data_IF_496327224132
#
_entry.id   IF_496327224132
#
_cell.length_a   1.000
_cell.length_b   1.000
_cell.length_c   1.000
_cell.angle_alpha   90.00
_cell.angle_beta   90.00
_cell.angle_gamma   90.00
#
_symmetry.space_group_name_H-M   'P 1'
#
loop_
_entity.id
_entity.type
_entity.pdbx_description
1 polymer ?
#
# COMPACT_ATOMS: atom_id res chain seq x y z
N UNK A 1 -18.98 19.63 -4.74
CA UNK A 1 -18.50 19.17 -3.57
C UNK A 1 -17.48 19.80 -3.02
N UNK A 2 -17.19 19.95 -1.82
CA UNK A 2 -16.43 20.78 -1.28
C UNK A 2 -15.07 19.78 -1.60
N UNK A 3 -14.46 20.80 -1.56
CA UNK A 3 -12.68 20.05 -1.85
C UNK A 3 -11.71 20.68 -0.41
N UNK A 4 -11.04 19.74 -0.03
CA UNK A 4 -10.31 19.94 1.25
C UNK A 4 -8.93 19.36 0.44
N UNK A 5 -8.06 19.82 -0.15
CA UNK A 5 -7.15 19.00 0.13
C UNK A 5 -6.08 19.54 0.66
N UNK A 6 -5.38 18.74 0.70
CA UNK A 6 -4.13 18.44 1.86
C UNK A 6 -2.93 18.36 1.10
N UNK A 7 -2.25 18.54 1.57
CA UNK A 7 -0.72 18.65 0.87
C UNK A 7 0.34 17.98 1.58
N UNK A 8 1.58 17.68 1.57
CA UNK A 8 2.88 17.63 2.09
C UNK A 8 3.62 18.78 2.24
N UNK A 9 4.24 19.16 3.12
CA UNK A 9 5.72 20.28 3.32
C UNK A 9 6.69 20.06 2.07
N UNK A 10 7.07 20.85 1.90
CA UNK A 10 8.26 21.42 1.22
C UNK A 10 9.47 20.03 2.00
N UNK A 11 10.50 19.74 1.21
CA UNK A 11 11.80 18.86 1.75
C UNK A 11 11.30 17.53 1.64
N UNK A 12 12.46 17.13 0.41
CA UNK A 12 12.17 14.91 0.51
C UNK A 12 13.38 14.88 1.66
N UNK A 13 12.86 14.16 2.14
CA UNK A 13 13.85 13.54 3.76
C UNK A 13 14.76 12.77 3.27
N UNK A 14 14.60 11.57 1.90
CA UNK A 14 14.99 10.44 1.18
C UNK A 14 14.79 10.53 -0.28
N UNK A 15 15.65 10.47 -0.91
CA UNK A 15 15.84 10.37 -2.28
C UNK A 15 16.38 8.86 -2.92
N UNK A 16 16.44 8.05 -1.64
CA UNK A 16 17.43 6.93 -2.37
C UNK A 16 15.97 6.08 -2.69
N UNK A 17 16.24 4.81 -3.07
CA UNK A 17 15.50 3.73 -3.80
C UNK A 17 14.81 3.05 -2.46
N UNK A 18 13.35 2.41 -3.06
CA UNK A 18 12.60 2.34 -1.93
C UNK A 18 11.95 1.30 -2.63
N UNK A 19 11.78 -0.16 -2.47
CA UNK A 19 10.88 -0.85 -2.23
C UNK A 19 9.78 -1.76 -1.18
N UNK A 20 8.84 -1.36 -1.66
CA UNK A 20 7.65 -1.90 -0.60
C UNK A 20 6.78 -3.29 -0.51
N UNK A 21 7.19 -3.76 0.45
CA UNK A 21 6.47 -4.73 0.51
C UNK A 21 5.43 -4.94 0.45
N UNK A 22 4.17 -5.56 0.15
CA UNK A 22 3.02 -6.06 0.23
C UNK A 22 2.32 -7.23 0.54
N UNK A 23 1.15 -7.74 0.74
CA UNK A 23 0.34 -9.07 0.64
C UNK A 23 -0.96 -8.67 1.02
N UNK A 24 -1.68 -9.69 0.97
CA UNK A 24 -3.40 -9.81 1.09
C UNK A 24 -3.70 -8.97 2.33
N UNK A 25 -2.82 -9.25 3.47
CA UNK A 25 -3.32 -8.62 4.31
C UNK A 25 -3.24 -7.00 4.51
N UNK A 26 -2.48 -6.94 3.51
CA UNK A 26 -2.20 -4.93 2.86
C UNK A 26 -3.85 -4.02 2.60
N UNK A 27 -4.29 -3.52 3.26
CA UNK A 27 -5.43 -2.71 3.47
C UNK A 27 -5.77 -1.24 3.36
N UNK A 28 -6.68 -0.41 2.78
CA UNK A 28 -6.80 0.65 3.01
C UNK A 28 -5.78 1.59 3.07
N UNK A 29 -5.95 2.54 4.24
CA UNK A 29 -4.79 3.65 4.08
C UNK A 29 -3.38 2.71 3.43
N UNK A 30 -2.95 1.33 4.11
CA UNK A 30 -2.20 1.34 3.34
C UNK A 30 -1.81 1.14 2.00
N UNK A 31 -3.09 0.47 1.59
CA UNK A 31 -3.36 0.46 -0.56
C UNK A 31 -3.12 1.82 -0.36
N UNK A 32 -3.41 3.01 -0.16
CA UNK A 32 -3.33 4.32 -0.61
C UNK A 32 -2.14 4.58 -0.93
N UNK A 33 -0.93 4.59 0.07
CA UNK A 33 0.26 4.65 0.58
C UNK A 33 0.90 4.08 -0.70
N UNK A 34 0.91 2.22 -0.79
CA UNK A 34 1.36 1.62 -1.51
C UNK A 34 1.11 2.08 -3.40
N UNK A 35 0.00 1.85 -3.08
CA UNK A 35 -0.52 2.58 -4.65
C UNK A 35 0.19 3.98 -4.94
N UNK A 36 -0.14 5.05 -4.74
CA UNK A 36 0.56 6.41 -4.80
C UNK A 36 1.92 6.32 -4.83
N UNK A 37 3.21 5.61 -4.02
CA UNK A 37 4.23 5.10 -4.41
C UNK A 37 4.29 4.11 -5.73
N UNK A 38 3.52 3.75 -5.81
CA UNK A 38 3.73 2.55 -7.25
C UNK A 38 3.06 3.66 -8.52
N UNK A 39 2.12 4.47 -8.21
CA UNK A 39 2.02 5.19 -9.61
C UNK A 39 2.78 6.09 -9.85
N UNK A 40 3.21 6.77 -8.78
CA UNK A 40 4.42 7.91 -9.26
C UNK A 40 5.79 7.55 -9.49
N UNK A 41 6.11 5.89 -9.65
CA UNK A 41 7.55 5.50 -9.71
C UNK A 41 8.15 5.52 -8.64
N UNK A 42 7.88 6.18 -7.80
CA UNK A 42 8.68 6.51 -5.72
C UNK A 42 9.12 4.82 -5.68
N UNK A 43 8.21 4.07 -5.97
CA UNK A 43 8.49 2.43 -4.95
C UNK A 43 8.33 1.74 -6.11
N UNK A 44 8.85 0.23 -6.15
CA UNK A 44 7.94 -0.59 -6.91
C UNK A 44 7.44 -1.23 -5.46
N UNK A 45 6.18 -2.22 -5.88
CA UNK A 45 5.95 -3.05 -4.67
C UNK A 45 6.50 -4.44 -5.34
N UNK A 46 6.56 -5.47 -3.91
CA UNK A 46 7.07 -6.38 -3.97
C UNK A 46 6.15 -7.27 -3.38
N UNK A 47 5.60 -8.35 -3.75
CA UNK A 47 5.53 -9.19 -2.53
C UNK A 47 3.89 -10.07 -3.24
N UNK A 48 2.60 -9.89 -2.73
CA UNK A 48 1.38 -9.94 -3.60
C UNK A 48 0.32 -9.49 -3.38
N UNK A 49 -0.70 -9.45 -4.45
CA UNK A 49 -1.78 -8.57 -4.49
C UNK A 49 -2.39 -8.34 -2.88
N UNK A 50 -2.47 -7.11 -2.71
CA UNK A 50 -3.38 -6.22 -2.03
C UNK A 50 -4.66 -6.84 -1.58
N UNK A 51 -5.19 -6.60 -0.26
CA UNK A 51 -6.83 -6.76 -0.05
C UNK A 51 -7.83 -5.97 -0.94
N UNK A 52 -7.88 -5.22 -1.42
CA UNK A 52 -8.62 -4.46 -2.25
C UNK A 52 -9.54 -3.47 -1.31
N UNK A 53 -9.55 -3.08 -0.22
CA UNK A 53 -10.76 -1.94 1.15
C UNK A 53 -10.39 -0.68 0.25
N UNK A 54 -11.13 0.08 -0.71
CA UNK A 54 -10.55 1.33 -1.59
C UNK A 54 -12.25 2.15 -0.87
N UNK A 55 -13.31 1.87 -0.11
CA UNK A 55 -14.16 2.59 0.16
C UNK A 55 -13.89 3.31 1.90
N UNK A 56 -14.11 4.87 1.97
CA UNK A 56 -14.29 5.26 3.25
C UNK A 56 -15.55 5.15 3.80
N UNK A 57 -15.64 5.17 4.84
CA UNK A 57 -16.63 4.67 5.97
C UNK A 57 -17.00 5.32 7.04
N UNK A 58 -17.94 6.32 7.41
CA UNK A 58 -18.09 6.98 8.53
C UNK A 58 -19.23 5.94 9.12
N UNK A 59 -18.47 5.95 10.76
CA UNK A 59 -19.72 5.70 12.16
C UNK A 59 -20.70 6.57 12.65
N UNK A 60 -21.93 6.49 12.15
CA UNK A 60 -22.96 7.51 12.63
C UNK A 60 -23.40 6.31 14.28
N UNK A 61 -23.02 7.01 15.32
CA UNK A 61 -23.98 6.63 16.43
C UNK A 61 -25.41 7.27 16.46
N UNK A 62 -25.94 5.53 16.92
CA UNK A 62 -27.93 5.64 16.59
C UNK A 62 -28.51 6.08 18.69
N UNK A 63 -27.42 6.78 19.39
CA UNK A 63 -28.20 6.73 20.59
C UNK A 63 -27.68 6.19 21.94
N UNK A 64 -27.63 4.63 21.34
CA UNK A 64 -26.98 3.56 22.82
C UNK A 64 -26.00 3.31 22.07
N UNK A 65 -25.67 1.76 22.63
CA UNK A 65 -24.35 1.44 22.04
C UNK A 65 -24.50 0.58 20.62
N UNK A 66 -25.42 1.61 19.82
CA UNK A 66 -25.26 0.79 18.20
C UNK A 66 -25.25 1.62 17.07
N UNK A 67 -24.76 1.51 16.20
CA UNK A 67 -23.99 2.61 15.09
C UNK A 67 -24.46 2.14 13.82
N UNK A 68 -24.38 2.79 12.42
CA UNK A 68 -24.83 2.41 11.35
C UNK A 68 -23.29 3.24 10.91
N UNK A 69 -22.94 2.19 10.03
CA UNK A 69 -21.81 2.28 8.83
C UNK A 69 -22.34 2.43 7.81
N UNK A 70 -21.72 4.22 6.96
CA UNK A 70 -22.01 4.39 5.83
C UNK A 70 -21.12 4.69 4.95
N UNK A 71 -20.95 4.13 3.52
CA UNK A 71 -19.85 4.33 3.15
C UNK A 71 -19.98 6.03 2.40
N UNK A 72 -19.10 6.68 1.92
CA UNK A 72 -19.29 8.28 1.89
C UNK A 72 -18.27 8.82 0.85
N UNK A 73 -16.90 8.00 0.61
CA UNK A 73 -16.18 8.15 -0.31
C UNK A 73 -15.71 6.86 -0.91
N UNK A 74 -14.69 6.66 -1.93
CA UNK A 74 -14.06 5.75 -2.67
C UNK A 74 -12.48 6.36 -2.37
N UNK A 75 -11.65 5.46 -2.58
CA UNK A 75 -9.83 6.16 -2.95
C UNK A 75 -9.69 5.59 -4.48
N UNK A 76 -8.88 6.80 -5.16
CA UNK A 76 -8.75 6.50 -6.05
C UNK A 76 -7.09 6.91 -5.93
N UNK A 77 -6.20 5.54 -6.97
CA UNK A 77 -4.81 6.21 -7.17
C UNK A 77 -4.49 7.53 -7.65
N UNK A 78 -3.20 8.16 -7.62
CA UNK A 78 -2.80 9.22 -8.45
C UNK A 78 -3.20 8.67 -10.26
N UNK A 79 -3.20 7.97 -10.37
CA UNK A 79 -3.59 7.55 -11.98
C UNK A 79 -5.34 7.11 -11.97
N UNK A 80 -5.51 7.49 -11.11
CA UNK A 80 -7.10 7.10 -11.06
C UNK A 80 -7.98 5.81 -10.99
N UNK A 81 -7.08 5.09 -10.32
CA UNK A 81 -6.98 3.66 -10.58
C UNK A 81 -8.36 3.80 -8.84
N UNK A 82 -9.34 2.85 -9.21
CA UNK A 82 -10.05 2.32 -8.12
C UNK A 82 -10.00 1.13 -7.39
N UNK A 83 -9.32 1.00 -6.08
CA UNK A 83 -9.14 -0.35 -5.36
C UNK A 83 -10.01 -0.93 -4.90
N UNK A 84 -11.18 -1.02 -4.63
CA UNK A 84 -12.06 -1.21 -4.27
C UNK A 84 -12.57 -3.01 -4.99
N UNK A 85 -12.25 -3.55 -4.19
CA UNK A 85 -12.26 -5.27 -4.69
C UNK A 85 -11.32 -5.30 -5.63
N UNK A 86 -10.64 -5.33 -5.74
CA UNK A 86 -9.55 -5.27 -6.99
C UNK A 86 -7.81 -5.73 -6.12
N UNK A 87 -7.58 -4.74 -5.31
CA UNK A 87 -6.14 -4.38 -4.47
C UNK A 87 -5.80 -3.98 -5.57
N UNK A 88 -3.94 -3.91 -5.50
CA UNK A 88 -2.86 -3.13 -6.21
C UNK A 88 -2.22 -4.49 -6.52
N UNK A 89 -1.90 -4.95 -7.99
CA UNK A 89 -0.74 -5.85 -7.92
C UNK A 89 0.66 -5.28 -7.43
N UNK A 90 1.40 -5.83 -7.09
CA UNK A 90 2.90 -5.88 -6.61
C UNK A 90 3.70 -5.92 -8.40
N UNK A 91 4.61 -4.75 -8.04
CA UNK A 91 5.47 -4.92 -9.91
C UNK A 91 6.50 -6.38 -9.38
N UNK A 92 6.45 -6.80 -8.61
CA UNK A 92 7.30 -7.91 -8.35
C UNK A 92 6.72 -8.87 -7.55
N UNK A 93 6.38 -10.01 -7.74
CA UNK A 93 5.39 -11.19 -7.28
C UNK A 93 6.54 -12.05 -6.69
N UNK A 94 6.33 -12.34 -5.24
CA UNK A 94 7.47 -13.22 -4.47
C UNK A 94 6.77 -14.79 -4.29
N UNK A 95 7.35 -15.84 -4.58
CA UNK A 95 7.19 -17.30 -4.36
C UNK A 95 5.91 -17.35 -2.95
N UNK A 96 5.23 -17.99 -3.15
CA UNK A 96 4.26 -18.64 -2.11
C UNK A 96 5.26 -19.89 -1.87
N UNK A 97 4.98 -20.67 -0.66
CA UNK A 97 3.77 -19.47 0.63
C UNK A 97 4.75 -18.25 0.86
N UNK A 98 3.89 -17.27 1.59
CA UNK A 98 4.06 -16.46 2.40
C UNK A 98 4.62 -16.88 4.02
N UNK A 99 5.74 -15.76 3.83
CA UNK A 99 6.19 -16.15 5.57
C UNK A 99 5.06 -16.04 6.98
N UNK A 100 5.22 -16.89 7.69
CA UNK A 100 4.52 -17.26 8.71
C UNK A 100 4.59 -15.39 9.77
N UNK A 101 5.70 -14.84 9.65
CA UNK A 101 6.28 -14.77 10.89
C UNK A 101 7.19 -13.03 9.90
N UNK A 102 5.77 -12.08 9.49
CA UNK A 102 6.51 -11.19 8.61
C UNK A 102 7.84 -10.39 9.05
N UNK A 103 9.11 -10.18 9.12
CA UNK A 103 10.50 -9.46 9.62
C UNK A 103 10.61 -10.40 10.77
N UNK A 104 10.52 -11.20 10.81
CA UNK A 104 11.22 -12.02 11.89
C UNK A 104 12.24 -13.25 11.38
N UNK A 105 12.46 -13.60 11.89
CA UNK A 105 13.71 -14.89 11.41
C UNK A 105 13.27 -15.72 10.15
N UNK A 106 13.79 -15.90 9.54
CA UNK A 106 13.72 -16.68 8.27
C UNK A 106 12.70 -16.03 7.29
N UNK A 107 12.45 -14.69 7.56
CA UNK A 107 11.32 -14.03 6.58
C UNK A 107 12.32 -14.22 4.76
N UNK A 108 11.86 -14.72 4.33
CA UNK A 108 12.00 -15.26 2.93
C UNK A 108 11.83 -14.38 1.81
N UNK A 109 11.18 -13.60 2.01
CA UNK A 109 10.27 -12.02 1.53
C UNK A 109 10.91 -10.90 1.63
N UNK A 110 11.88 -10.91 3.01
CA UNK A 110 12.43 -9.69 3.20
C UNK A 110 13.87 -10.12 2.76
N UNK A 111 14.11 -10.92 3.10
CA UNK A 111 15.72 -11.38 2.61
C UNK A 111 15.75 -10.60 0.77
N UNK A 112 14.56 -12.01 -0.04
CA UNK A 112 14.51 -11.73 -1.64
C UNK A 112 14.23 -10.03 -1.59
N UNK A 113 13.44 -9.35 -1.06
CA UNK A 113 13.60 -7.58 -1.69
C UNK A 113 14.66 -7.32 -0.95
N UNK A 114 15.52 -7.40 0.14
CA UNK A 114 16.70 -6.51 0.33
C UNK A 114 17.80 -7.38 -0.56
N UNK A 115 17.93 -8.47 -1.15
CA UNK A 115 18.93 -8.56 -2.41
C UNK A 115 18.33 -7.46 -3.54
N UNK A 116 17.04 -7.61 -3.63
CA UNK A 116 16.35 -6.70 -4.77
C UNK A 116 17.13 -4.97 -4.82
N UNK A 117 16.81 -4.85 -3.33
CA UNK A 117 17.25 -3.30 -3.17
C UNK A 117 19.13 -2.84 -2.86
N UNK A 118 19.20 -3.96 -2.65
CA UNK A 118 20.96 -4.00 -2.63
C UNK A 118 21.02 -3.81 -4.33
N UNK A 119 20.69 -4.82 -5.13
CA UNK A 119 21.14 -4.93 -6.45
C UNK A 119 20.82 -2.98 -7.45
N UNK A 120 19.29 -2.93 -6.67
CA UNK A 120 19.44 -1.13 -7.21
C UNK A 120 20.24 -0.30 -6.66
N UNK A 121 20.50 -0.60 -5.30
CA UNK A 121 21.53 0.76 -4.82
C UNK A 121 23.63 0.51 -5.37
N UNK A 122 23.51 -0.76 -6.33
CA UNK A 122 24.72 -1.12 -7.19
C UNK A 122 24.63 -0.61 -8.71
N UNK A 123 23.14 0.13 -9.06
CA UNK A 123 22.77 0.79 -10.22
C UNK A 123 22.48 -0.48 -11.03
N UNK A 124 22.10 -1.87 -10.52
CA UNK A 124 22.26 -2.96 -11.37
C UNK A 124 20.03 -2.90 -11.85
N UNK A 125 19.97 -3.27 -12.85
CA UNK A 125 18.96 -3.15 -13.51
C UNK A 125 17.66 -4.06 -12.97
#
# INVERSE_FOLDING_TARGET
>A
GLSSPQRSSPGQLFDGPILTLVNAGTASASEILAGSLQDTGRSELVGARTFGKGLIQTLIPLGDTSGLAVTVARYLTPSGRDIQNQGIEPDVVLPQPEPLDPGGEGDSWLEQTGRLLAGRLDGSP
#
